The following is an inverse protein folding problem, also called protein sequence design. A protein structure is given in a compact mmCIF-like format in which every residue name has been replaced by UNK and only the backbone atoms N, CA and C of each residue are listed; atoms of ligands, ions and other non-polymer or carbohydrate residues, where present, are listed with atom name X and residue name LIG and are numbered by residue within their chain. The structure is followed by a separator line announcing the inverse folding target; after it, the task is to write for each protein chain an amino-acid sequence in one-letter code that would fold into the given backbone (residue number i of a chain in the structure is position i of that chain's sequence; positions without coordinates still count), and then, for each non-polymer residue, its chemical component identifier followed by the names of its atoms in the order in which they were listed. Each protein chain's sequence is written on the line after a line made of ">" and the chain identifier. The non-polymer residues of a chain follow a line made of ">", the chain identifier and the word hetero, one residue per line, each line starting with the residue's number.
data_IF_776173219927
#
_entry.id   IF_776173219927
#
_cell.length_a   1.000
_cell.length_b   1.000
_cell.length_c   1.000
_cell.angle_alpha   90.00
_cell.angle_beta   90.00
_cell.angle_gamma   90.00
#
_symmetry.space_group_name_H-M   'P 1'
#
loop_
_entity.id
_entity.type
_entity.pdbx_description
1 polymer ?
#
# COMPACT_ATOMS: atom_id res chain seq x y z
N UNK A 1 12.69 -1.96 7.80
CA UNK A 1 11.30 -1.90 7.85
C UNK A 1 10.61 -2.47 6.50
N UNK A 2 10.95 -1.18 5.74
CA UNK A 2 10.41 -1.97 4.34
C UNK A 2 10.37 -2.87 3.56
N UNK A 3 11.65 -3.22 3.62
CA UNK A 3 11.95 -4.76 3.03
C UNK A 3 11.17 -6.06 3.73
N UNK A 4 10.72 -6.22 4.74
CA UNK A 4 9.69 -7.25 5.82
C UNK A 4 8.21 -6.44 4.76
N UNK A 5 7.95 -5.56 4.42
CA UNK A 5 6.35 -5.04 4.06
C UNK A 5 6.51 -5.28 2.66
N UNK A 6 7.36 -5.24 1.82
CA UNK A 6 7.93 -5.90 0.92
C UNK A 6 7.92 -7.21 0.46
N UNK A 7 8.61 -8.28 1.37
CA UNK A 7 8.25 -9.71 1.33
C UNK A 7 6.97 -10.27 1.44
N UNK A 8 5.99 -9.46 2.41
CA UNK A 8 4.88 -9.83 2.56
C UNK A 8 3.79 -9.45 1.52
N UNK A 9 4.09 -7.96 1.06
CA UNK A 9 3.01 -7.77 -0.10
C UNK A 9 3.50 -9.13 -1.56
N UNK A 10 4.97 -9.39 -1.51
CA UNK A 10 5.25 -10.68 -2.43
C UNK A 10 4.51 -11.58 -2.39
N UNK A 11 4.33 -12.35 -1.22
CA UNK A 11 3.59 -13.63 -0.30
C UNK A 11 2.67 -13.53 -0.52
N UNK A 12 1.60 -12.50 -0.20
CA UNK A 12 0.14 -12.51 -0.48
C UNK A 12 0.09 -12.29 -1.92
N UNK A 13 0.57 -12.15 -2.56
CA UNK A 13 0.15 -11.70 -4.27
C UNK A 13 0.45 -13.08 -4.68
N UNK A 14 1.56 -13.63 -4.41
CA UNK A 14 2.27 -15.04 -4.58
C UNK A 14 0.90 -16.33 -4.28
N UNK A 15 0.04 -16.09 -2.97
CA UNK A 15 -0.31 -16.56 -2.02
C UNK A 15 -1.79 -16.67 -3.55
N UNK A 16 -2.23 -15.56 -3.92
CA UNK A 16 -3.76 -15.17 -4.87
C UNK A 16 -3.50 -15.49 -5.50
N UNK A 17 -1.94 -15.38 -6.36
CA UNK A 17 -1.64 -16.11 -7.96
C UNK A 17 -2.14 -17.49 -7.75
N UNK A 18 -1.19 -18.10 -6.86
CA UNK A 18 -1.29 -19.49 -6.74
C UNK A 18 -2.45 -20.40 -6.74
N UNK A 19 -3.55 -19.48 -5.73
CA UNK A 19 -4.84 -19.95 -5.22
C UNK A 19 -6.01 -20.79 -6.36
N UNK A 20 -6.19 -19.76 -7.58
CA UNK A 20 -6.72 -19.67 -8.72
C UNK A 20 -5.94 -19.10 -9.84
N UNK A 21 -5.32 -19.95 -11.37
CA UNK A 21 -5.54 -18.70 -12.55
C UNK A 21 -6.66 -18.61 -13.01
N UNK A 22 -7.55 -18.02 -12.42
CA UNK A 22 -8.93 -16.93 -13.16
C UNK A 22 -8.80 -15.40 -13.97
N UNK A 23 -9.39 -15.40 -14.92
CA UNK A 23 -9.23 -14.06 -15.32
C UNK A 23 -9.08 -12.99 -14.17
N UNK A 24 -10.06 -13.16 -13.49
CA UNK A 24 -10.92 -12.48 -12.24
C UNK A 24 -9.87 -12.43 -11.06
N UNK A 25 -8.54 -12.73 -10.88
CA UNK A 25 -7.42 -12.08 -10.89
C UNK A 25 -6.42 -11.25 -11.39
N UNK A 26 -6.54 -11.15 -12.41
CA UNK A 26 -6.09 -9.80 -12.82
C UNK A 26 -6.47 -8.53 -12.51
N UNK A 27 -7.62 -8.45 -12.06
CA UNK A 27 -7.89 -7.00 -11.29
C UNK A 27 -6.95 -6.68 -9.81
N UNK A 28 -6.92 -7.73 -8.88
CA UNK A 28 -6.20 -7.46 -8.00
C UNK A 28 -4.90 -7.64 -7.88
N UNK A 29 -4.49 -7.96 -8.63
CA UNK A 29 -2.83 -7.96 -9.50
C UNK A 29 -2.50 -6.86 -9.98
N UNK A 30 -3.20 -6.15 -10.75
CA UNK A 30 -3.00 -4.90 -11.23
C UNK A 30 -3.29 -3.41 -10.04
N UNK A 31 -4.35 -4.00 -9.25
CA UNK A 31 -4.62 -2.97 -8.27
C UNK A 31 -3.29 -2.91 -7.51
N UNK A 32 -2.73 -4.16 -6.71
CA UNK A 32 -1.32 -4.51 -6.01
C UNK A 32 -0.14 -3.92 -7.12
N UNK A 33 -0.05 -4.09 -8.49
CA UNK A 33 1.12 -3.04 -9.12
C UNK A 33 0.74 -1.61 -8.70
N UNK A 34 -0.15 -1.27 -8.83
CA UNK A 34 -0.07 0.31 -9.13
C UNK A 34 -0.07 0.99 -7.61
N UNK A 35 -0.57 0.08 -6.20
CA UNK A 35 -0.33 0.45 -5.15
C UNK A 35 1.25 0.14 -5.07
N UNK A 36 2.00 -0.27 -5.55
CA UNK A 36 3.40 -0.44 -5.80
C UNK A 36 4.29 0.53 -5.99
N UNK A 37 3.83 0.90 -7.49
CA UNK A 37 4.04 1.97 -7.93
C UNK A 37 4.09 3.42 -7.68
N UNK A 38 2.80 3.61 -6.58
CA UNK A 38 2.57 4.76 -5.71
C UNK A 38 3.10 4.43 -4.51
N UNK A 39 3.55 3.59 -4.12
CA UNK A 39 4.57 3.47 -2.73
C UNK A 39 6.15 3.76 -3.00
N UNK A 40 6.67 3.36 -4.38
CA UNK A 40 7.78 3.75 -4.50
C UNK A 40 8.02 5.44 -4.78
N UNK A 41 6.73 6.07 -5.72
CA UNK A 41 6.20 7.35 -5.67
C UNK A 41 6.57 8.10 -4.07
N UNK A 42 6.14 7.67 -3.16
CA UNK A 42 5.77 8.45 -1.95
C UNK A 42 7.31 8.77 -1.33
N UNK A 43 8.40 7.78 -1.65
CA UNK A 43 9.47 8.46 -1.01
C UNK A 43 10.35 9.54 -1.48
N UNK A 44 10.49 9.75 -3.01
CA UNK A 44 10.83 10.75 -3.49
C UNK A 44 10.14 12.08 -3.23
N UNK A 45 8.73 12.09 -3.42
CA UNK A 45 8.37 13.23 -3.50
C UNK A 45 7.98 14.08 -1.87
N UNK A 46 8.27 12.91 -0.84
CA UNK A 46 8.07 13.36 0.66
C UNK A 46 9.59 14.01 1.32
N UNK A 47 10.77 12.76 0.77
CA UNK A 47 11.98 13.42 1.19
C UNK A 47 12.98 14.22 0.03
N UNK A 48 12.33 13.86 -1.50
CA UNK A 48 13.35 14.62 -2.24
C UNK A 48 12.94 16.32 -2.83
N UNK A 49 11.59 15.52 -2.97
CA UNK A 49 11.23 17.92 -3.30
C UNK A 49 10.11 18.18 -2.34
N UNK A 50 10.92 17.74 -1.02
CA UNK A 50 9.96 18.71 0.24
C UNK A 50 8.52 19.29 -0.27
N UNK A 51 8.05 18.44 -1.31
CA UNK A 51 6.10 19.20 -1.28
C UNK A 51 5.60 18.09 -0.05
N UNK A 52 5.61 18.63 0.89
CA UNK A 52 4.90 17.89 1.82
C UNK A 52 2.74 17.58 1.99
N UNK A 53 2.71 19.19 1.12
CA UNK A 53 1.45 19.16 1.11
C UNK A 53 1.11 18.09 -0.31
N UNK A 54 1.75 17.99 -1.26
CA UNK A 54 1.74 16.88 -2.22
C UNK A 54 1.58 15.50 -1.96
N UNK A 55 2.39 15.01 -0.76
CA UNK A 55 2.86 13.82 -0.24
C UNK A 55 1.73 13.59 0.75
N UNK A 56 1.26 14.22 1.24
CA UNK A 56 -0.14 13.66 2.00
C UNK A 56 -1.00 13.59 1.01
N UNK A 57 -1.44 14.01 0.04
CA UNK A 57 -2.50 13.78 -1.15
C UNK A 57 -2.02 12.54 -1.22
N UNK A 58 -1.12 12.43 -1.57
CA UNK A 58 -0.35 11.35 -1.85
C UNK A 58 -0.65 9.52 -1.40
N UNK A 59 0.13 10.03 -0.01
CA UNK A 59 -0.52 8.73 1.23
C UNK A 59 -1.74 8.30 1.54
N UNK A 60 -2.94 9.42 1.32
CA UNK A 60 -4.20 8.88 1.23
C UNK A 60 -4.70 7.62 0.29
N UNK A 61 -4.21 8.47 -0.79
CA UNK A 61 -4.56 8.04 -2.66
C UNK A 61 -3.76 6.58 -2.10
N UNK A 62 -2.28 6.41 -1.66
CA UNK A 62 -2.16 4.94 -1.29
C UNK A 62 -2.56 4.40 -0.24
N UNK A 63 -3.11 4.94 0.89
CA UNK A 63 -3.74 3.92 1.72
C UNK A 63 -5.49 3.66 0.81
N UNK A 64 -6.08 3.94 0.19
CA UNK A 64 -6.74 3.76 -0.49
C UNK A 64 -6.73 2.40 -1.25
N UNK A 65 -5.70 2.59 -1.83
CA UNK A 65 -5.30 1.43 -2.19
C UNK A 65 -4.88 0.08 -1.81
N UNK A 66 -4.30 0.41 -1.17
CA UNK A 66 -3.96 -0.54 0.33
C UNK A 66 -4.96 -1.13 0.59
N UNK A 67 -6.26 -0.55 1.15
CA UNK A 67 -7.27 -1.18 1.30
C UNK A 67 -7.81 -1.71 0.24
N UNK A 68 -8.07 -1.31 -0.69
CA UNK A 68 -8.94 -1.85 -1.99
C UNK A 68 -8.09 -3.38 -2.15
N UNK A 69 -6.74 -3.44 -1.83
CA UNK A 69 -5.89 -4.45 -2.02
C UNK A 69 -6.54 -5.49 -0.98
N UNK A 70 -6.42 -5.32 -0.10
CA UNK A 70 -6.93 -5.86 1.11
C UNK A 70 -8.11 -6.38 0.64
N UNK A 71 -9.32 -5.68 0.59
CA UNK A 71 -10.58 -6.29 0.25
C UNK A 71 -10.50 -7.04 -0.72
N UNK A 72 -10.11 -6.73 -1.67
CA UNK A 72 -9.96 -7.62 -3.12
C UNK A 72 -9.01 -9.15 -2.79
N UNK A 73 -7.97 -9.28 -2.10
CA UNK A 73 -7.58 -10.24 -1.54
C UNK A 73 -7.74 -11.31 -0.50
N UNK A 74 -9.04 -10.28 0.62
CA UNK A 74 -9.87 -10.99 1.66
C UNK A 74 -10.96 -11.75 0.54
N UNK A 75 -11.59 -11.77 -0.36
CA UNK A 75 -12.37 -12.13 -0.99
C UNK A 75 -11.83 -13.69 -1.60
N UNK A 76 -10.60 -13.42 -1.74
CA UNK A 76 -9.77 -14.51 -2.48
C UNK A 76 -9.05 -15.44 -1.35
N UNK A 77 -8.34 -14.84 -0.52
CA UNK A 77 -7.66 -15.72 0.48
C UNK A 77 -7.35 -14.51 1.70
N UNK A 78 -7.57 -15.29 3.02
CA UNK A 78 -8.11 -14.83 4.51
C UNK A 78 -6.60 -14.07 4.70
N UNK A 79 -6.22 -14.91 4.59
CA UNK A 79 -4.45 -15.28 4.88
C UNK A 79 -3.59 -14.16 3.92
N UNK A 80 -3.58 -13.75 2.71
CA UNK A 80 -3.20 -12.84 1.55
C UNK A 80 -3.66 -11.52 2.26
N UNK A 81 -4.75 -11.44 2.77
CA UNK A 81 -5.39 -10.23 3.48
C UNK A 81 -4.94 -9.35 4.65
N UNK A 82 -4.46 -10.89 5.60
CA UNK A 82 -4.11 -10.31 6.85
C UNK A 82 -2.77 -10.35 6.82
N UNK A 83 -1.32 -10.85 6.02
CA UNK A 83 -0.24 -10.17 5.69
C UNK A 83 -0.34 -9.12 4.88
N UNK A 84 -1.37 -8.40 4.79
CA UNK A 84 -1.19 -6.83 4.49
C UNK A 84 -1.66 -5.69 5.51
N UNK A 85 -2.38 -6.22 6.80
CA UNK A 85 -2.64 -5.65 7.76
C UNK A 85 -1.39 -4.65 8.19
N UNK A 86 -0.49 -5.29 8.85
CA UNK A 86 0.62 -4.22 9.51
C UNK A 86 1.17 -2.99 7.97
N UNK A 87 0.83 -3.79 7.36
CA UNK A 87 1.17 -3.03 6.33
C UNK A 87 0.46 -1.32 5.98
N UNK A 88 -0.91 -1.87 6.34
CA UNK A 88 -1.99 -1.12 6.29
C UNK A 88 -1.73 0.09 7.59
N UNK A 89 -1.21 -1.00 8.78
CA UNK A 89 -1.29 0.05 10.31
C UNK A 89 0.07 1.34 9.79
N UNK A 90 0.71 0.40 9.11
CA UNK A 90 2.07 1.35 8.96
C UNK A 90 2.06 2.72 8.08
N UNK A 91 1.41 2.53 6.60
CA UNK A 91 0.73 3.43 6.26
C UNK A 91 -0.11 4.32 6.94
N UNK A 92 -1.07 3.37 7.73
CA UNK A 92 -1.66 5.12 8.98
C UNK A 92 -0.74 5.74 9.89
N UNK A 93 -0.19 4.67 10.33
CA UNK A 93 0.89 5.68 11.01
C UNK A 93 1.83 6.75 10.19
N UNK A 94 2.83 6.57 8.99
CA UNK A 94 2.74 7.55 7.94
C UNK A 94 2.08 8.80 7.81
N UNK A 95 0.89 8.24 7.70
CA UNK A 95 -0.25 9.08 7.44
C UNK A 95 -0.20 10.55 8.91
N UNK A 96 -0.47 9.77 9.48
CA UNK A 96 -0.30 10.83 11.03
C UNK A 96 0.77 11.54 11.23
N UNK A 97 2.33 10.89 11.11
CA UNK A 97 3.49 11.68 11.35
C UNK A 97 3.44 12.67 10.22
N UNK A 98 2.86 12.59 8.79
CA UNK A 98 2.88 13.29 7.76
C UNK A 98 1.80 14.53 7.88
N UNK A 99 0.73 14.29 8.48
CA UNK A 99 0.08 15.52 9.01
C UNK A 99 0.56 16.17 10.52
N UNK A 100 1.67 15.37 11.13
CA UNK A 100 1.91 16.17 11.86
C UNK A 100 3.04 17.32 11.62
N UNK A 101 3.67 16.74 10.68
CA UNK A 101 4.88 17.62 10.01
C UNK A 101 4.30 18.71 9.04
N UNK A 102 2.86 18.57 8.08
CA UNK A 102 2.10 19.80 7.90
C UNK A 102 1.80 20.35 8.42
N UNK A 103 1.24 19.98 10.33
CA UNK A 103 0.87 20.99 10.76
C UNK A 103 1.38 21.74 11.39
N UNK A 104 3.22 21.18 12.05
CA UNK A 104 4.27 21.97 12.12
C UNK A 104 5.08 22.54 11.47
N UNK A 105 4.68 22.71 10.00
CA UNK A 105 5.49 23.89 9.04
C UNK A 105 3.89 24.58 8.58
N UNK A 106 3.35 24.73 9.21
CA UNK A 106 1.89 25.91 8.81
C UNK A 106 1.83 26.97 9.65
#
# INVERSE_FOLDING_TARGET
>A
MWTVLYALMAVSAWLVWRSHPSRENRLPLAVYGIQLVLNMAWTPLFFGLGWRGTAFIEIFVLWGFIAATVMLFWHRSRWAATLLLPYLAWTTFAAVLNFSVWQLNS
#
